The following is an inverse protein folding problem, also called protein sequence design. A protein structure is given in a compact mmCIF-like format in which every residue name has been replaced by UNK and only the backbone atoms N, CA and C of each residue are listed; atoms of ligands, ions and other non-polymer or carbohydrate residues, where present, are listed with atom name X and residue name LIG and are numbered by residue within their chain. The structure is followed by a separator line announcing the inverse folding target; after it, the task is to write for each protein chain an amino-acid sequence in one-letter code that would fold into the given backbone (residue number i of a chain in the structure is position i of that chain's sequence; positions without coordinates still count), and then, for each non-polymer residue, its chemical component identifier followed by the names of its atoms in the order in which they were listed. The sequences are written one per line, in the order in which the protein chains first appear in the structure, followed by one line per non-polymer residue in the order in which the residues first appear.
data_IF_434696221099
#
_entry.id   IF_434696221099
#
_cell.length_a   1.000
_cell.length_b   1.000
_cell.length_c   1.000
_cell.angle_alpha   90.00
_cell.angle_beta   90.00
_cell.angle_gamma   90.00
#
_symmetry.space_group_name_H-M   'P 1'
#
loop_
_entity.id
_entity.type
_entity.pdbx_description
1 polymer ?
#
# COMPACT_ATOMS: atom_id res chain seq x y z
N UNK A 1 -7.15 -35.56 -19.70
CA UNK A 1 -5.76 -34.74 -20.37
C UNK A 1 -5.74 -33.35 -19.98
N UNK A 2 -4.90 -33.38 -18.56
CA UNK A 2 -5.22 -32.13 -17.75
C UNK A 2 -4.11 -31.01 -18.32
N UNK A 3 -4.96 -30.00 -18.18
CA UNK A 3 -3.88 -28.64 -18.52
C UNK A 3 -4.05 -27.80 -17.38
N UNK A 4 -2.52 -28.40 -16.41
CA UNK A 4 -2.18 -27.64 -15.53
C UNK A 4 -1.78 -25.94 -16.54
N UNK A 5 -1.84 -25.63 -16.12
CA UNK A 5 -1.11 -24.01 -16.47
C UNK A 5 0.11 -24.13 -15.62
N UNK A 6 1.42 -24.01 -16.15
CA UNK A 6 2.62 -24.08 -15.74
C UNK A 6 2.74 -22.68 -14.97
N UNK A 7 1.97 -22.34 -14.36
CA UNK A 7 2.57 -20.97 -13.24
C UNK A 7 4.23 -21.31 -12.16
N UNK A 8 4.98 -21.57 -13.48
CA UNK A 8 6.17 -21.07 -12.39
C UNK A 8 6.78 -20.64 -13.38
N UNK A 9 7.26 -19.51 -14.31
CA UNK A 9 8.57 -18.63 -14.73
C UNK A 9 8.82 -17.91 -13.42
N UNK A 10 10.02 -18.44 -12.97
CA UNK A 10 10.95 -17.96 -11.67
C UNK A 10 10.84 -16.45 -11.85
N UNK A 11 10.50 -15.73 -10.91
CA UNK A 11 10.56 -14.17 -10.91
C UNK A 11 12.45 -14.09 -10.99
N UNK A 12 12.60 -13.64 -12.22
CA UNK A 12 13.40 -13.17 -12.78
C UNK A 12 14.83 -12.79 -11.67
N UNK A 13 15.31 -13.36 -10.89
CA UNK A 13 16.46 -12.89 -10.39
C UNK A 13 17.15 -11.34 -10.25
N UNK A 14 17.03 -10.39 -10.80
CA UNK A 14 17.71 -9.24 -10.70
C UNK A 14 17.88 -9.12 -9.22
N UNK A 15 19.29 -9.66 -8.67
CA UNK A 15 19.94 -9.83 -7.57
C UNK A 15 20.51 -8.55 -7.82
N UNK A 16 19.62 -6.98 -7.39
CA UNK A 16 20.38 -6.47 -6.61
C UNK A 16 20.93 -6.50 -5.60
N UNK A 17 22.12 -7.02 -5.57
CA UNK A 17 23.06 -7.97 -4.56
C UNK A 17 24.02 -6.27 -4.34
N UNK A 18 23.84 -5.16 -4.09
CA UNK A 18 24.28 -4.05 -2.85
C UNK A 18 24.67 -4.46 -1.76
N UNK A 19 23.97 -5.52 -1.16
CA UNK A 19 24.31 -6.05 0.06
C UNK A 19 24.57 -7.85 -0.30
N UNK A 20 25.89 -8.00 -0.08
CA UNK A 20 26.36 -9.59 0.20
C UNK A 20 25.33 -10.36 0.78
N UNK A 21 24.93 -11.42 -0.02
CA UNK A 21 23.77 -12.81 0.60
C UNK A 21 24.25 -12.99 1.95
N UNK A 22 25.62 -13.63 2.21
CA UNK A 22 26.38 -13.68 3.44
C UNK A 22 26.08 -12.41 4.51
N UNK A 23 25.82 -11.59 4.23
CA UNK A 23 24.97 -10.53 4.95
C UNK A 23 23.69 -10.43 5.46
N UNK A 24 23.19 -10.99 4.40
CA UNK A 24 21.86 -10.93 4.49
C UNK A 24 20.82 -11.94 4.97
N UNK A 25 22.06 -13.03 5.31
CA UNK A 25 21.85 -14.15 5.76
C UNK A 25 22.02 -14.08 7.03
N UNK A 26 23.06 -13.42 7.49
CA UNK A 26 23.64 -12.56 8.88
C UNK A 26 22.34 -11.96 9.67
N UNK A 27 21.67 -10.74 9.41
CA UNK A 27 21.19 -10.06 9.63
C UNK A 27 19.95 -10.77 9.78
N UNK A 28 19.08 -11.70 9.03
CA UNK A 28 18.46 -12.38 9.40
C UNK A 28 18.46 -13.04 10.69
N UNK A 29 19.30 -13.98 10.57
CA UNK A 29 19.71 -14.77 12.00
C UNK A 29 19.79 -13.94 13.27
N UNK A 30 20.56 -12.74 13.19
CA UNK A 30 20.12 -11.82 14.10
C UNK A 30 19.09 -11.17 14.20
N UNK A 31 17.63 -10.87 13.77
CA UNK A 31 16.55 -10.71 13.83
C UNK A 31 15.32 -11.80 14.35
N UNK A 32 15.83 -13.16 14.01
CA UNK A 32 15.08 -13.89 14.33
C UNK A 32 15.78 -14.49 16.17
N UNK A 33 17.10 -14.57 16.58
CA UNK A 33 17.66 -14.43 17.69
C UNK A 33 16.94 -13.43 18.87
N UNK A 34 17.14 -11.97 18.38
CA UNK A 34 15.81 -10.81 18.51
C UNK A 34 14.99 -11.08 19.28
N UNK A 35 13.82 -11.42 17.79
CA UNK A 35 12.56 -11.89 18.13
C UNK A 35 12.32 -13.56 19.06
N UNK A 36 13.45 -13.86 19.68
CA UNK A 36 13.28 -15.30 20.06
C UNK A 36 13.45 -14.67 22.32
N UNK A 37 13.77 -13.88 22.19
CA UNK A 37 14.44 -13.17 23.25
C UNK A 37 16.08 -13.52 24.01
N UNK A 38 16.54 -14.92 22.81
CA UNK A 38 17.56 -15.31 23.32
C UNK A 38 18.61 -14.05 23.27
N UNK A 39 19.04 -13.93 24.47
CA UNK A 39 20.88 -13.33 24.99
C UNK A 39 21.44 -13.91 24.30
N UNK A 40 22.40 -13.78 23.07
CA UNK A 40 23.31 -14.43 22.49
C UNK A 40 23.42 -15.25 21.89
N UNK A 41 23.20 -15.15 20.71
CA UNK A 41 23.75 -15.94 19.62
C UNK A 41 24.60 -14.74 18.37
N UNK A 42 25.44 -15.26 18.19
CA UNK A 42 26.67 -14.44 17.19
C UNK A 42 25.96 -14.46 15.49
N UNK A 43 25.27 -13.27 15.75
CA UNK A 43 25.25 -12.47 14.36
C UNK A 43 26.68 -11.92 14.41
N UNK A 44 27.25 -12.54 13.84
CA UNK A 44 29.12 -12.33 13.44
C UNK A 44 29.05 -10.71 12.91
N UNK A 45 29.12 -9.97 13.56
CA UNK A 45 29.39 -8.43 13.29
C UNK A 45 28.16 -7.51 12.91
N UNK A 46 27.24 -8.06 13.52
CA UNK A 46 25.47 -6.99 12.77
C UNK A 46 24.84 -6.71 14.21
N UNK A 47 24.08 -5.67 14.37
CA UNK A 47 23.24 -5.77 15.24
C UNK A 47 21.76 -5.54 14.66
N UNK A 48 20.87 -6.09 15.33
CA UNK A 48 19.42 -5.70 15.09
C UNK A 48 18.56 -4.79 15.60
N UNK A 49 18.35 -3.60 15.37
CA UNK A 49 17.29 -3.11 16.33
C UNK A 49 15.86 -3.06 16.12
N UNK A 50 14.74 -3.28 16.68
CA UNK A 50 13.52 -3.38 16.42
C UNK A 50 13.21 -1.73 16.16
N UNK A 51 12.82 -1.13 15.05
CA UNK A 51 12.47 0.07 14.75
C UNK A 51 10.99 0.28 14.94
N UNK A 52 10.11 -0.59 14.45
CA UNK A 52 8.70 -0.56 14.56
C UNK A 52 7.87 -1.44 14.29
N UNK A 53 6.75 -1.93 14.78
CA UNK A 53 5.75 -3.00 14.39
C UNK A 53 4.10 -2.03 13.80
N UNK A 54 4.56 -2.02 12.64
CA UNK A 54 3.16 -1.99 12.35
C UNK A 54 1.49 -2.80 11.94
N UNK A 55 1.13 -2.68 11.38
CA UNK A 55 -0.07 -3.90 11.23
C UNK A 55 0.03 -4.68 10.42
N UNK A 56 1.02 -4.45 9.32
CA UNK A 56 1.34 -5.17 8.98
C UNK A 56 2.63 -5.92 8.12
N UNK A 57 3.74 -5.39 8.94
CA UNK A 57 5.32 -5.62 8.96
C UNK A 57 5.74 -5.40 10.25
N UNK A 58 6.81 -6.17 11.05
CA UNK A 58 7.62 -5.68 11.30
C UNK A 58 9.12 -5.20 11.15
N UNK A 59 9.70 -3.96 11.43
CA UNK A 59 10.64 -3.43 10.88
C UNK A 59 12.13 -3.63 11.76
N UNK A 60 13.07 -3.95 11.19
CA UNK A 60 14.62 -4.03 12.14
C UNK A 60 15.88 -3.05 11.50
N UNK A 61 16.16 -2.15 12.27
CA UNK A 61 17.76 -1.54 11.75
C UNK A 61 18.46 -2.34 11.54
N UNK A 62 19.81 -2.79 10.57
CA UNK A 62 20.70 -3.57 10.99
C UNK A 62 21.67 -2.46 10.47
N UNK A 63 22.68 -2.27 11.58
CA UNK A 63 23.71 -2.34 11.43
C UNK A 63 25.05 -2.79 11.97
N UNK A 64 25.83 -2.57 11.37
CA UNK A 64 27.59 -2.99 12.15
C UNK A 64 27.43 -2.80 13.58
N UNK A 65 28.24 -4.07 14.14
CA UNK A 65 28.72 -3.44 15.27
C UNK A 65 30.49 -3.12 15.27
N UNK A 66 30.51 -2.47 16.47
CA UNK A 66 31.52 -1.17 15.80
C UNK A 66 32.97 -1.83 15.73
N UNK A 67 33.31 -3.70 16.13
CA UNK A 67 34.37 -3.67 16.71
C UNK A 67 34.44 -4.93 14.97
N UNK A 68 33.44 -4.90 14.36
CA UNK A 68 33.75 -5.68 13.03
C UNK A 68 33.59 -5.28 12.06
N UNK A 69 35.04 -5.73 11.53
CA UNK A 69 36.38 -4.84 10.27
C UNK A 69 35.27 -5.26 8.74
N UNK A 70 34.84 -6.92 9.17
CA UNK A 70 34.43 -6.96 7.50
C UNK A 70 32.94 -6.53 7.37
N UNK A 71 32.04 -6.03 8.44
CA UNK A 71 30.93 -5.47 8.55
C UNK A 71 31.01 -3.94 8.05
N UNK A 72 31.66 -3.64 8.47
CA UNK A 72 31.90 -1.99 8.84
C UNK A 72 32.06 -1.51 7.32
N UNK A 73 31.64 -1.98 6.21
CA UNK A 73 31.63 -1.81 5.13
C UNK A 73 30.41 -1.51 4.58
N UNK A 74 29.49 -1.95 4.82
CA UNK A 74 27.81 -1.77 5.08
C UNK A 74 27.25 -0.49 5.77
N UNK A 75 26.50 0.58 5.38
CA UNK A 75 25.91 1.61 5.77
C UNK A 75 24.75 0.73 6.42
N UNK A 76 24.02 1.50 7.55
CA UNK A 76 22.76 1.40 7.87
C UNK A 76 21.66 0.38 6.78
N UNK A 77 21.13 -0.16 7.00
CA UNK A 77 19.39 -0.70 6.05
C UNK A 77 18.67 -1.15 7.30
N UNK A 78 17.28 -1.14 6.52
CA UNK A 78 16.04 -1.72 6.96
C UNK A 78 15.92 -2.71 6.45
N UNK A 79 15.19 -4.05 7.48
CA UNK A 79 14.82 -5.04 7.25
C UNK A 79 13.48 -5.30 7.70
N UNK A 80 12.64 -5.60 6.60
CA UNK A 80 11.18 -5.66 6.51
C UNK A 80 10.26 -6.66 6.45
N UNK A 81 9.74 -7.61 7.61
CA UNK A 81 9.03 -8.51 7.75
C UNK A 81 7.75 -8.69 7.67
N UNK A 82 6.82 -9.11 6.64
CA UNK A 82 5.69 -9.25 6.37
C UNK A 82 5.00 -10.13 7.33
N UNK A 83 4.11 -9.40 8.07
CA UNK A 83 3.42 -10.62 8.95
C UNK A 83 2.71 -11.23 8.69
N UNK A 84 2.38 -12.63 9.30
CA UNK A 84 1.76 -14.17 9.12
C UNK A 84 0.14 -13.60 7.89
N UNK A 85 -0.55 -12.57 8.28
CA UNK A 85 -1.92 -11.96 7.74
C UNK A 85 -2.03 -11.36 7.16
N UNK A 86 -1.50 -11.53 5.49
CA UNK A 86 -1.33 -11.04 4.57
C UNK A 86 -1.69 -11.27 3.17
N UNK A 87 -1.72 -10.34 2.00
CA UNK A 87 -1.89 -11.05 0.71
C UNK A 87 -0.61 -12.05 0.13
N UNK A 88 0.15 -12.37 0.94
CA UNK A 88 1.31 -13.17 0.21
C UNK A 88 0.85 -13.85 -0.71
N UNK A 89 2.07 -13.98 -1.89
CA UNK A 89 3.29 -13.27 -1.83
C UNK A 89 3.09 -11.72 -2.89
N UNK A 90 1.60 -11.80 -3.54
CA UNK A 90 1.76 -10.51 -4.00
C UNK A 90 1.41 -8.93 -3.21
N UNK A 91 1.78 -8.96 -2.15
CA UNK A 91 1.66 -7.31 -1.22
C UNK A 91 3.37 -7.45 -1.45
N UNK A 92 4.53 -8.46 -1.04
CA UNK A 92 5.97 -7.95 -1.18
C UNK A 92 5.84 -7.77 -2.57
N UNK A 93 5.95 -8.69 -3.82
CA UNK A 93 6.03 -8.37 -5.35
C UNK A 93 5.19 -7.28 -5.22
N UNK A 94 4.30 -6.35 -5.01
CA UNK A 94 3.48 -5.24 -5.41
C UNK A 94 4.63 -4.11 -4.88
N UNK A 95 4.84 -4.05 -4.10
CA UNK A 95 5.73 -3.20 -2.46
C UNK A 95 7.08 -3.00 -3.85
N UNK A 96 7.91 -3.54 -3.48
CA UNK A 96 9.16 -4.08 -4.80
C UNK A 96 9.14 -3.43 -6.04
N UNK A 97 8.04 -4.18 -6.75
CA UNK A 97 7.74 -3.52 -8.32
C UNK A 97 7.20 -2.43 -8.14
N UNK A 98 6.46 -1.66 -7.29
CA UNK A 98 6.07 -0.10 -7.42
C UNK A 98 6.58 0.52 -6.77
N UNK A 99 7.98 0.29 -5.82
CA UNK A 99 9.58 1.46 -5.67
C UNK A 99 10.29 1.34 -6.76
N UNK A 100 10.51 0.22 -7.67
CA UNK A 100 11.23 0.10 -8.73
C UNK A 100 10.56 1.05 -9.94
N UNK A 101 9.22 1.01 -10.52
CA UNK A 101 8.77 1.46 -10.98
C UNK A 101 8.71 3.16 -10.88
N UNK A 102 8.47 3.80 -9.88
CA UNK A 102 8.69 5.27 -8.72
C UNK A 102 10.33 5.49 -9.33
N UNK A 103 11.06 4.92 -8.57
CA UNK A 103 12.12 5.45 -8.88
C UNK A 103 13.14 5.58 -10.49
N UNK A 104 12.62 4.94 -11.43
CA UNK A 104 12.57 4.80 -12.92
C UNK A 104 12.08 5.28 -13.44
N UNK A 105 10.69 6.27 -13.10
CA UNK A 105 9.92 6.52 -13.82
C UNK A 105 9.38 8.32 -13.35
N UNK A 106 9.41 7.97 -11.92
CA UNK A 106 9.26 9.73 -11.56
C UNK A 106 10.00 9.97 -10.07
N UNK A 107 11.59 10.19 -10.47
CA UNK A 107 11.96 10.01 -9.76
C UNK A 107 11.95 11.29 -8.44
N UNK A 108 11.74 12.11 -8.71
CA UNK A 108 11.12 13.38 -7.94
C UNK A 108 10.21 12.81 -7.01
N UNK A 109 9.69 11.62 -6.99
CA UNK A 109 8.97 11.20 -5.63
C UNK A 109 9.96 10.07 -4.78
N UNK A 110 10.45 11.11 -3.90
CA UNK A 110 11.53 9.81 -3.56
C UNK A 110 11.01 8.64 -2.66
N UNK A 111 12.00 7.51 -3.14
CA UNK A 111 11.54 6.45 -2.60
C UNK A 111 12.85 5.49 -2.07
N UNK A 112 12.75 4.52 -0.88
CA UNK A 112 13.91 3.86 -0.51
C UNK A 112 14.70 3.02 -2.15
N UNK A 113 15.41 2.74 -2.01
CA UNK A 113 16.31 1.92 -2.41
C UNK A 113 16.22 0.16 -2.07
N UNK A 114 15.66 -0.41 -3.15
CA UNK A 114 15.50 -1.86 -2.31
C UNK A 114 16.76 -2.57 -2.89
N UNK A 115 17.16 -2.77 -1.66
CA UNK A 115 18.08 -3.97 -1.87
C UNK A 115 18.41 -5.49 -1.99
N UNK A 116 17.02 -5.78 -1.56
CA UNK A 116 16.98 -7.54 -1.86
C UNK A 116 15.17 -7.68 -0.91
N UNK A 117 14.56 -8.47 -1.56
CA UNK A 117 13.67 -9.23 -1.10
C UNK A 117 13.46 -10.37 -1.68
N UNK A 118 12.09 -11.14 -0.83
CA UNK A 118 11.89 -12.66 -0.84
C UNK A 118 10.19 -12.92 -0.88
N UNK A 119 9.87 -12.85 -1.75
CA UNK A 119 8.03 -13.06 -1.46
C UNK A 119 7.71 -14.64 -1.18
N UNK A 120 8.63 -15.23 -1.04
CA UNK A 120 8.61 -16.68 -0.66
C UNK A 120 8.32 -17.10 0.63
N UNK A 121 7.10 -17.87 0.57
CA UNK A 121 6.85 -18.75 2.13
C UNK A 121 7.55 -19.59 2.44
N UNK A 122 8.19 -19.86 3.69
CA UNK A 122 7.54 -19.42 4.79
C UNK A 122 8.65 -17.65 5.25
N UNK A 123 9.12 -17.43 4.39
CA UNK A 123 10.18 -16.30 5.35
C UNK A 123 10.98 -15.11 4.02
N UNK A 124 9.65 -14.60 3.88
CA UNK A 124 8.97 -13.24 2.73
C UNK A 124 9.83 -12.25 3.79
N UNK A 125 10.65 -11.11 2.95
CA UNK A 125 11.45 -9.70 3.86
C UNK A 125 11.62 -8.92 2.60
N UNK A 126 11.64 -7.68 2.81
CA UNK A 126 12.11 -6.50 1.91
C UNK A 126 13.28 -5.66 3.05
N UNK A 127 14.33 -5.92 2.15
CA UNK A 127 16.10 -5.41 2.78
C UNK A 127 16.28 -4.19 1.68
N UNK A 128 16.07 -3.06 2.49
CA UNK A 128 15.98 -1.59 1.57
C UNK A 128 16.81 -0.38 2.08
N UNK A 129 17.42 0.52 1.66
CA UNK A 129 17.59 1.84 2.16
C UNK A 129 16.69 2.14 3.20
N UNK A 130 18.02 2.53 4.75
CA UNK A 130 17.65 3.67 5.68
C UNK A 130 17.22 5.12 5.41
N UNK A 131 15.97 5.25 5.65
CA UNK A 131 15.85 6.61 5.61
C UNK A 131 16.16 7.56 7.18
N UNK A 132 16.82 8.17 7.18
CA UNK A 132 17.17 9.32 8.11
C UNK A 132 16.54 10.36 8.05
N UNK A 133 15.54 10.79 9.33
CA UNK A 133 14.15 11.27 8.93
C UNK A 133 13.51 11.11 10.46
N UNK A 134 12.55 12.09 10.11
CA UNK A 134 11.66 11.90 11.26
C UNK A 134 10.19 12.01 10.25
N UNK A 135 8.63 10.76 10.51
CA UNK A 135 7.60 10.80 9.81
C UNK A 135 7.27 12.08 9.90
N UNK A 136 6.23 12.32 8.88
CA UNK A 136 5.37 14.21 8.70
C UNK A 136 4.88 14.15 10.41
N UNK A 137 3.89 13.19 10.58
CA UNK A 137 3.18 12.94 11.55
C UNK A 137 3.90 13.10 12.98
N UNK A 138 4.71 13.24 13.20
CA UNK A 138 5.59 13.23 14.21
C UNK A 138 5.97 14.74 14.14
N UNK A 139 6.31 15.64 13.19
CA UNK A 139 7.36 16.45 12.85
C UNK A 139 6.48 17.67 12.80
N UNK A 140 5.11 17.53 12.04
CA UNK A 140 4.24 18.60 11.71
C UNK A 140 4.10 19.28 12.61
N UNK A 141 3.87 19.48 14.26
CA UNK A 141 3.59 20.01 15.24
C UNK A 141 5.00 21.06 15.29
N UNK A 142 5.95 21.04 15.27
CA UNK A 142 7.31 21.48 15.33
C UNK A 142 7.18 22.70 14.26
N UNK A 143 6.59 22.59 13.18
CA UNK A 143 6.58 23.57 11.90
C UNK A 143 5.98 25.13 12.26
N UNK A 144 6.35 26.04 12.11
CA UNK A 144 5.48 27.39 11.92
C UNK A 144 4.42 27.07 10.72
N UNK A 145 3.43 27.97 10.72
CA UNK A 145 2.30 27.85 9.52
C UNK A 145 3.21 27.95 8.08
N UNK A 146 4.18 28.93 7.97
CA UNK A 146 5.05 29.24 6.86
C UNK A 146 5.72 27.94 6.68
N UNK A 147 6.24 27.66 7.24
CA UNK A 147 6.50 25.68 7.09
C UNK A 147 5.62 24.87 6.69
N UNK A 148 4.47 24.80 7.82
CA UNK A 148 3.15 24.05 6.97
C UNK A 148 2.61 24.18 5.56
N UNK A 149 3.11 25.11 5.44
CA UNK A 149 2.63 25.70 3.99
C UNK A 149 3.52 25.46 2.81
N UNK A 150 4.93 25.07 3.14
CA UNK A 150 5.65 24.76 1.84
C UNK A 150 5.85 23.15 2.48
N UNK A 151 5.82 22.51 3.43
CA UNK A 151 5.29 20.81 3.30
C UNK A 151 4.21 20.62 2.39
N UNK A 152 3.18 21.53 2.69
CA UNK A 152 1.61 21.45 1.85
C UNK A 152 2.06 21.13 0.76
N UNK A 153 2.99 22.06 0.64
CA UNK A 153 2.54 21.84 -1.22
C UNK A 153 3.68 21.32 -1.82
N UNK A 154 4.65 20.73 -0.95
CA UNK A 154 5.73 19.59 -1.73
C UNK A 154 4.41 17.98 -1.77
N UNK A 155 3.86 18.27 -0.53
CA UNK A 155 2.86 16.73 -0.39
C UNK A 155 1.87 16.91 -1.91
N UNK A 156 1.42 18.46 -2.09
CA UNK A 156 0.54 18.33 -3.32
C UNK A 156 1.28 18.02 -4.51
N UNK A 157 2.34 18.11 -4.40
CA UNK A 157 3.35 18.14 -5.65
C UNK A 157 3.27 16.30 -6.01
N UNK A 158 3.91 15.90 -4.93
CA UNK A 158 3.85 14.29 -4.82
C UNK A 158 2.63 13.56 -5.37
N UNK A 159 1.13 13.94 -4.85
CA UNK A 159 0.08 13.81 -5.19
C UNK A 159 -0.49 13.92 -6.77
N UNK A 160 -0.10 14.87 -7.31
CA UNK A 160 0.14 15.39 -8.87
C UNK A 160 0.39 14.76 -9.59
N UNK A 161 2.17 14.42 -9.09
CA UNK A 161 2.87 13.37 -9.80
C UNK A 161 2.37 11.63 -9.98
N UNK A 162 1.90 11.34 -8.29
CA UNK A 162 1.33 9.99 -8.66
C UNK A 162 0.53 10.14 -9.98
N UNK A 163 -0.10 11.02 -9.51
CA UNK A 163 -1.45 11.20 -11.06
C UNK A 163 -0.90 11.76 -12.41
N UNK A 164 0.29 11.78 -12.34
CA UNK A 164 1.01 11.98 -13.78
C UNK A 164 0.84 10.57 -14.48
N UNK A 165 1.78 9.36 -13.79
CA UNK A 165 2.26 8.43 -13.92
C UNK A 165 0.50 7.16 -14.14
N UNK A 166 0.21 6.91 -15.98
CA UNK A 166 -0.75 6.72 -16.20
C UNK A 166 -0.30 5.08 -16.68
N UNK A 167 -1.59 4.55 -16.70
CA UNK A 167 -1.70 2.91 -16.83
C UNK A 167 -2.74 2.75 -17.50
N UNK A 168 -3.00 1.42 -17.93
CA UNK A 168 -4.39 0.86 -19.27
C UNK A 168 -5.29 0.18 -18.27
N UNK A 169 -4.99 -0.16 -16.95
CA UNK A 169 -5.65 -1.48 -16.36
C UNK A 169 -5.41 -1.15 -14.58
N UNK A 170 -6.61 -1.70 -14.17
CA UNK A 170 -6.55 -1.68 -12.95
C UNK A 170 -6.12 -2.85 -12.34
N UNK A 171 -5.10 -2.93 -11.18
CA UNK A 171 -4.20 -3.76 -10.47
C UNK A 171 -3.01 -3.54 -9.69
N UNK A 172 -2.39 -4.69 -9.16
CA UNK A 172 -1.08 -4.23 -8.72
C UNK A 172 0.32 -4.74 -9.71
N UNK A 173 1.40 -4.05 -8.92
CA UNK A 173 2.08 -3.91 -9.73
C UNK A 173 3.30 -5.68 -9.85
N UNK A 174 3.46 -6.33 -10.95
CA UNK A 174 4.02 -8.06 -10.49
C UNK A 174 4.96 -8.41 -11.45
N UNK A 175 5.46 -7.13 -12.35
CA UNK A 175 6.80 -7.47 -13.37
C UNK A 175 7.16 -6.85 -14.14
N UNK A 176 8.87 -6.52 -14.32
CA UNK A 176 9.09 -5.34 -15.02
C UNK A 176 9.19 -4.07 -15.40
N UNK A 177 10.26 -3.84 -15.40
CA UNK A 177 10.06 -1.59 -15.88
C UNK A 177 8.99 -1.57 -16.43
N UNK A 178 7.94 -1.97 -17.13
CA UNK A 178 7.32 -1.93 -18.05
C UNK A 178 5.73 -1.56 -17.47
N UNK A 179 5.22 -2.04 -16.27
CA UNK A 179 4.58 -1.91 -15.59
C UNK A 179 3.18 -2.83 -15.91
N UNK A 180 3.64 -4.17 -15.84
CA UNK A 180 2.84 -5.49 -15.61
C UNK A 180 1.79 -5.09 -14.65
N UNK A 181 0.68 -4.99 -14.86
CA UNK A 181 -0.21 -4.90 -13.52
C UNK A 181 -0.60 -6.53 -13.53
N UNK A 182 -1.08 -7.24 -12.01
CA UNK A 182 -1.71 -8.07 -11.67
C UNK A 182 -2.42 -7.84 -10.82
N UNK A 183 -3.22 -9.09 -9.95
CA UNK A 183 -4.12 -9.40 -8.59
C UNK A 183 -3.91 -7.53 -7.85
N UNK A 184 -4.94 -7.33 -7.98
CA UNK A 184 -4.89 -6.05 -6.48
C UNK A 184 -4.80 -6.25 -5.18
N UNK A 185 -3.66 -5.21 -4.58
CA UNK A 185 -3.75 -5.69 -3.35
C UNK A 185 -3.78 -4.54 -2.63
N UNK A 186 -5.40 -4.58 -1.60
CA UNK A 186 -6.15 -3.30 -0.79
C UNK A 186 -5.76 -4.30 0.19
N UNK A 187 -5.88 -2.85 1.29
CA UNK A 187 -6.36 -3.87 2.94
C UNK A 187 -7.32 -3.86 3.54
N UNK A 188 -8.23 -3.59 2.37
CA UNK A 188 -10.09 -3.77 2.52
C UNK A 188 -10.35 -5.68 2.53
N UNK A 189 -8.99 -6.00 1.51
CA UNK A 189 -9.19 -7.36 1.68
C UNK A 189 -8.16 -8.19 2.74
N UNK A 190 -7.78 -7.98 3.54
CA UNK A 190 -7.07 -8.30 5.09
C UNK A 190 -8.40 -9.12 6.44
N UNK A 191 -9.11 -7.81 6.19
CA UNK A 191 -9.69 -7.49 7.46
C UNK A 191 -11.11 -8.97 7.68
N UNK A 192 -10.92 -9.48 8.45
CA UNK A 192 -11.88 -10.76 9.35
C UNK A 192 -11.42 -11.69 8.56
N UNK A 193 -10.14 -12.05 7.82
CA UNK A 193 -10.22 -13.20 7.39
C UNK A 193 -10.19 -12.89 5.68
N UNK A 194 -10.63 -12.05 5.06
CA UNK A 194 -10.81 -12.23 3.93
C UNK A 194 -9.68 -12.91 3.19
N UNK A 195 -8.29 -12.24 3.17
CA UNK A 195 -7.46 -12.19 2.59
C UNK A 195 -6.71 -14.12 2.42
N UNK A 196 -7.56 -15.00 3.51
CA UNK A 196 -7.82 -16.89 3.09
C UNK A 196 -7.78 -16.83 1.70
N UNK A 197 -9.35 -15.70 1.02
CA UNK A 197 -10.06 -15.89 -0.18
C UNK A 197 -9.14 -15.15 -1.18
N UNK A 198 -8.25 -14.41 -0.94
CA UNK A 198 -7.72 -14.14 -2.30
C UNK A 198 -7.13 -14.75 -3.11
N UNK A 199 -7.86 -15.46 -4.09
CA UNK A 199 -7.26 -16.14 -5.32
C UNK A 199 -7.76 -16.43 -6.23
N UNK A 200 -7.52 -16.41 -7.75
CA UNK A 200 -7.98 -16.75 -8.65
C UNK A 200 -9.14 -17.89 -8.46
N UNK A 201 -8.81 -18.33 -7.53
CA UNK A 201 -9.81 -20.03 -7.29
C UNK A 201 -11.34 -19.38 -6.75
N UNK A 202 -11.20 -18.15 -6.20
CA UNK A 202 -12.58 -18.17 -5.30
C UNK A 202 -13.17 -16.86 -6.52
N UNK A 203 -12.34 -15.73 -6.82
CA UNK A 203 -12.96 -14.42 -7.43
C UNK A 203 -11.72 -14.09 -8.73
N UNK A 204 -12.43 -13.10 -9.45
CA UNK A 204 -11.08 -12.95 -10.18
C UNK A 204 -10.21 -11.75 -9.31
N UNK A 205 -9.47 -11.82 -9.45
CA UNK A 205 -8.84 -11.01 -8.51
C UNK A 205 -7.59 -9.89 -9.28
N UNK A 206 -8.05 -9.68 -10.42
CA UNK A 206 -7.43 -9.04 -11.73
C UNK A 206 -6.24 -9.41 -12.40
N UNK A 207 -5.62 -8.08 -13.05
CA UNK A 207 -5.73 -7.20 -13.34
C UNK A 207 -7.28 -6.71 -14.16
N UNK A 208 -7.74 -5.67 -13.92
CA UNK A 208 -9.02 -4.94 -14.65
C UNK A 208 -9.30 -4.12 -15.57
N UNK A 209 -9.54 -4.26 -16.53
CA UNK A 209 -9.45 -3.50 -17.84
C UNK A 209 -10.50 -2.46 -17.71
N UNK A 210 -11.60 -2.21 -16.99
CA UNK A 210 -12.60 -0.88 -16.77
C UNK A 210 -12.92 -1.37 -14.86
N UNK A 211 -13.54 0.07 -14.65
CA UNK A 211 -13.82 0.38 -13.50
C UNK A 211 -15.07 -0.89 -13.10
N UNK A 212 -15.67 -0.79 -14.44
CA UNK A 212 -17.16 -1.96 -14.19
C UNK A 212 -16.74 -3.13 -13.89
N UNK A 213 -15.38 -3.70 -14.13
CA UNK A 213 -14.81 -5.48 -14.21
C UNK A 213 -14.46 -5.11 -12.69
N UNK A 214 -13.91 -4.62 -12.35
CA UNK A 214 -13.11 -4.33 -11.01
C UNK A 214 -14.39 -4.05 -9.71
N UNK A 215 -15.12 -3.16 -9.42
CA UNK A 215 -16.36 -3.23 -8.99
C UNK A 215 -17.24 -4.29 -9.07
N UNK A 216 -17.70 -4.95 -10.28
CA UNK A 216 -18.11 -6.64 -9.89
C UNK A 216 -17.31 -7.49 -8.92
N UNK A 217 -15.89 -7.23 -9.81
CA UNK A 217 -14.83 -8.23 -8.88
C UNK A 217 -15.25 -7.99 -7.10
N UNK A 218 -15.11 -6.74 -6.66
CA UNK A 218 -14.97 -6.16 -5.49
C UNK A 218 -16.38 -7.41 -4.93
N UNK A 219 -17.53 -6.91 -5.27
CA UNK A 219 -18.70 -7.76 -4.97
C UNK A 219 -18.64 -9.33 -5.31
N UNK A 220 -17.96 -9.84 -6.14
CA UNK A 220 -17.75 -11.03 -6.15
C UNK A 220 -16.99 -11.94 -4.72
N UNK A 221 -15.70 -10.96 -4.74
CA UNK A 221 -14.98 -11.22 -3.47
C UNK A 221 -16.18 -11.52 -2.07
N UNK A 222 -16.81 -10.24 -2.07
CA UNK A 222 -17.84 -10.68 -1.05
C UNK A 222 -18.45 -11.54 -0.80
N UNK A 223 -19.72 -11.98 -1.80
CA UNK A 223 -20.28 -12.82 -2.34
C UNK A 223 -19.56 -13.99 -1.84
N UNK A 224 -18.12 -14.39 -2.02
CA UNK A 224 -17.67 -15.48 -2.05
C UNK A 224 -17.11 -15.87 -0.69
N UNK A 225 -16.66 -14.98 0.15
CA UNK A 225 -16.50 -14.49 1.56
C UNK A 225 -17.49 -14.95 2.26
N UNK A 226 -18.99 -14.23 2.17
CA UNK A 226 -19.78 -14.60 3.52
C UNK A 226 -20.17 -15.96 2.69
N UNK A 227 -20.07 -16.55 1.87
CA UNK A 227 -20.51 -18.00 1.07
C UNK A 227 -19.95 -18.91 2.03
N UNK A 228 -18.59 -18.84 2.17
CA UNK A 228 -17.62 -19.73 2.33
C UNK A 228 -16.56 -19.50 3.43
N UNK A 229 -16.76 -18.09 4.13
CA UNK A 229 -15.93 -18.04 5.64
C UNK A 229 -16.45 -19.02 6.77
N UNK A 230 -15.78 -19.25 7.68
CA UNK A 230 -16.53 -20.21 8.96
C UNK A 230 -16.94 -18.78 9.52
N UNK A 231 -17.44 -19.55 10.46
CA UNK A 231 -18.68 -18.53 11.39
C UNK A 231 -17.58 -17.81 12.14
N UNK A 232 -16.04 -18.23 12.85
CA UNK A 232 -15.47 -17.39 13.16
C UNK A 232 -14.54 -16.10 13.01
N UNK A 233 -15.09 -15.75 11.59
CA UNK A 233 -14.42 -14.99 10.71
C UNK A 233 -15.53 -13.91 10.26
N UNK A 234 -17.07 -14.59 10.55
CA UNK A 234 -17.91 -13.36 10.42
C UNK A 234 -17.95 -13.06 11.71
N UNK A 235 -18.20 -11.32 11.37
CA UNK A 235 -19.24 -10.40 12.80
C UNK A 235 -20.69 -10.79 12.76
N UNK A 236 -21.22 -11.71 13.16
CA UNK A 236 -22.64 -11.62 13.25
C UNK A 236 -23.55 -10.35 14.57
N UNK A 237 -22.27 -9.55 15.08
CA UNK A 237 -22.84 -8.21 15.75
C UNK A 237 -23.05 -7.27 14.36
N UNK A 238 -23.09 -7.42 13.26
CA UNK A 238 -23.15 -6.49 12.18
C UNK A 238 -24.38 -7.41 11.49
N UNK A 239 -25.32 -7.80 11.97
CA UNK A 239 -26.36 -8.70 11.28
C UNK A 239 -27.54 -8.84 12.26
N UNK A 240 -27.50 -7.24 13.13
CA UNK A 240 -29.07 -7.32 13.81
C UNK A 240 -30.33 -7.41 13.19
N UNK A 241 -30.40 -6.59 11.73
CA UNK A 241 -31.80 -6.71 10.86
C UNK A 241 -31.69 -7.69 9.99
N UNK A 242 -30.61 -8.29 9.23
CA UNK A 242 -30.46 -8.92 8.09
C UNK A 242 -30.20 -10.25 8.73
N UNK A 243 -30.37 -11.47 7.93
CA UNK A 243 -29.75 -12.59 7.95
C UNK A 243 -28.46 -12.73 7.15
N UNK A 244 -27.69 -13.90 7.63
CA UNK A 244 -26.42 -14.22 6.29
C UNK A 244 -27.00 -14.63 4.82
N UNK A 245 -27.83 -14.80 5.23
CA UNK A 245 -28.07 -15.41 3.91
C UNK A 245 -28.84 -14.15 3.05
N UNK A 246 -29.49 -13.83 3.64
CA UNK A 246 -30.73 -12.26 3.16
C UNK A 246 -29.60 -11.73 2.25
N UNK A 247 -28.49 -10.94 2.97
CA UNK A 247 -27.73 -10.71 3.01
C UNK A 247 -26.44 -10.70 1.89
N UNK A 248 -26.43 -12.06 1.61
CA UNK A 248 -25.39 -12.54 0.64
C UNK A 248 -26.83 -12.08 -0.87
N UNK A 249 -27.46 -12.72 -0.61
CA UNK A 249 -28.93 -12.25 -1.94
C UNK A 249 -28.74 -10.47 -2.35
N UNK A 250 -28.32 -10.05 -1.27
CA UNK A 250 -28.56 -8.55 -1.61
C UNK A 250 -27.55 -8.37 -2.31
N UNK A 251 -26.23 -9.21 -1.97
CA UNK A 251 -25.07 -8.61 -3.02
C UNK A 251 -25.03 -9.44 -4.00
N UNK A 252 -25.74 -10.20 -4.39
CA UNK A 252 -25.80 -11.02 -5.57
C UNK A 252 -27.07 -9.99 -6.42
N UNK A 253 -27.80 -9.41 -5.98
CA UNK A 253 -29.10 -8.96 -6.63
C UNK A 253 -28.37 -7.40 -7.16
N UNK A 254 -27.05 -7.06 -5.97
CA UNK A 254 -27.05 -5.37 -6.31
C UNK A 254 -25.74 -5.85 -7.42
N UNK A 255 -25.04 -7.12 -7.57
CA UNK A 255 -24.33 -6.85 -8.20
C UNK A 255 -24.44 -7.19 -9.87
N UNK A 256 -25.91 -8.47 -10.24
CA UNK A 256 -27.01 -8.18 -11.20
C UNK A 256 -27.13 -6.73 -11.47
N UNK A 257 -27.87 -6.03 -10.66
CA UNK A 257 -28.02 -4.85 -10.70
C UNK A 257 -27.45 -3.75 -11.95
N UNK A 258 -25.96 -3.99 -11.07
CA UNK A 258 -24.56 -3.12 -11.47
C UNK A 258 -24.40 -3.79 -12.71
N UNK A 259 -24.08 -4.99 -12.83
CA UNK A 259 -23.53 -5.41 -14.23
C UNK A 259 -24.77 -4.85 -15.48
N UNK A 260 -25.59 -4.80 -15.07
CA UNK A 260 -26.61 -4.62 -16.40
C UNK A 260 -26.61 -2.56 -15.97
N UNK A 261 -26.56 -2.29 -15.54
CA UNK A 261 -26.94 -0.84 -15.25
C UNK A 261 -25.77 0.34 -15.01
N UNK A 262 -24.22 -0.53 -14.78
CA UNK A 262 -23.42 0.35 -14.04
C UNK A 262 -22.95 0.93 -15.02
N UNK A 263 -22.46 2.45 -15.29
CA UNK A 263 -21.32 2.75 -16.52
C UNK A 263 -20.61 3.78 -15.61
N UNK A 264 -19.49 3.13 -15.95
CA UNK A 264 -18.44 3.78 -14.74
C UNK A 264 -18.14 5.34 -15.73
N UNK A 265 -17.70 6.45 -15.21
CA UNK A 265 -16.67 6.97 -15.41
C UNK A 265 -15.54 6.16 -15.85
N UNK A 266 -14.91 5.78 -16.81
CA UNK A 266 -13.56 5.65 -16.79
C UNK A 266 -12.76 6.87 -17.03
N UNK A 267 -12.39 6.63 -15.39
CA UNK A 267 -11.45 8.18 -15.63
C UNK A 267 -9.91 7.57 -15.78
N UNK A 268 -9.12 8.42 -16.07
CA UNK A 268 -7.86 7.94 -16.31
C UNK A 268 -6.89 6.80 -14.79
N UNK A 269 -6.54 5.79 -15.36
CA UNK A 269 -5.99 4.89 -14.48
C UNK A 269 -4.57 5.22 -13.92
N UNK A 270 -4.31 4.94 -12.81
CA UNK A 270 -3.33 6.47 -12.13
C UNK A 270 -2.44 5.58 -10.83
N UNK A 271 -1.18 6.17 -10.61
CA UNK A 271 -0.55 5.39 -9.73
C UNK A 271 -1.25 6.32 -7.84
N UNK A 272 -1.71 5.26 -7.26
CA UNK A 272 -2.49 5.22 -5.94
C UNK A 272 -1.38 4.69 -5.31
N UNK A 273 -1.67 5.13 -3.86
CA UNK A 273 0.05 4.63 -2.85
C UNK A 273 -0.92 3.52 -2.02
N UNK A 274 -2.39 3.75 -1.47
CA UNK A 274 -3.42 2.72 -0.62
C UNK A 274 -3.22 3.66 1.00
N UNK A 275 -2.37 4.05 1.01
CA UNK A 275 -2.53 4.54 2.41
C UNK A 275 -1.40 5.71 2.34
N UNK A 276 -1.83 6.65 1.70
CA UNK A 276 -1.06 8.08 1.61
C UNK A 276 -1.25 9.13 2.67
N UNK A 277 -0.30 9.28 4.17
CA UNK A 277 -0.54 10.13 4.98
C UNK A 277 0.67 10.50 5.18
N UNK A 278 0.53 11.09 6.59
CA UNK A 278 1.69 11.59 7.15
C UNK A 278 2.93 10.81 8.47
N UNK A 279 2.37 9.32 8.28
CA UNK A 279 3.09 8.65 8.44
C UNK A 279 4.12 8.17 8.06
N UNK A 280 3.62 8.12 6.34
CA UNK A 280 4.20 7.65 5.27
C UNK A 280 4.95 8.13 4.91
N UNK A 281 5.39 9.44 5.30
CA UNK A 281 6.19 10.69 4.87
C UNK A 281 7.19 10.96 5.37
N UNK A 282 8.73 10.41 5.08
CA UNK A 282 10.00 10.88 5.97
C UNK A 282 10.21 12.37 5.70
N UNK A 283 10.51 12.73 6.69
CA UNK A 283 11.14 14.45 7.23
C UNK A 283 12.35 14.74 7.01
N UNK A 284 13.27 15.42 7.04
CA UNK A 284 14.56 15.84 7.34
C UNK A 284 14.02 17.88 7.27
N UNK A 285 14.41 18.75 8.04
CA UNK A 285 13.59 19.52 8.32
C UNK A 285 12.62 19.89 7.40
N UNK A 286 12.04 20.79 6.39
CA UNK A 286 11.35 20.72 5.11
C UNK A 286 11.14 20.00 4.23
N UNK A 287 12.73 19.06 3.82
CA UNK A 287 12.75 18.02 2.64
C UNK A 287 12.17 16.85 3.26
N UNK A 288 11.00 16.38 1.84
CA UNK A 288 10.73 15.04 1.98
C UNK A 288 11.78 14.03 1.47
N UNK A 289 12.33 12.80 2.50
CA UNK A 289 13.21 11.99 1.81
C UNK A 289 12.90 11.33 1.67
N UNK A 290 11.65 10.57 2.06
CA UNK A 290 11.14 9.21 0.91
C UNK A 290 9.55 8.51 1.32
N UNK A 291 8.86 8.67 0.60
CA UNK A 291 7.09 8.26 0.73
C UNK A 291 7.46 6.71 0.71
N UNK A 292 7.24 6.08 2.11
CA UNK A 292 7.24 4.71 2.55
C UNK A 292 6.06 3.96 2.44
N UNK A 293 6.13 2.49 2.65
CA UNK A 293 4.87 1.79 2.84
C UNK A 293 3.94 1.66 1.45
N UNK A 294 4.25 1.41 0.17
CA UNK A 294 3.76 1.28 -1.22
C UNK A 294 3.19 -0.22 -1.57
N UNK A 295 2.67 -1.15 -0.48
CA UNK A 295 2.47 -2.50 -0.04
C UNK A 295 1.12 -2.11 -0.87
N UNK A 296 0.47 -1.46 -0.87
CA UNK A 296 -0.96 -1.37 -1.19
C UNK A 296 -1.33 -0.49 -1.94
N UNK A 297 -0.32 0.08 -2.75
CA UNK A 297 -0.25 0.84 -4.07
C UNK A 297 -0.44 0.10 -5.11
N UNK A 298 -1.29 0.67 -6.50
CA UNK A 298 -1.60 0.25 -7.28
C UNK A 298 -2.44 0.95 -8.21
N UNK A 299 -2.34 0.80 -9.41
CA UNK A 299 -3.01 1.49 -10.82
C UNK A 299 -4.58 1.46 -10.19
N UNK A 300 -5.24 2.53 -10.15
CA UNK A 300 -6.92 2.98 -9.68
C UNK A 300 -7.18 4.01 -10.39
N UNK A 301 -8.72 4.15 -10.35
CA UNK A 301 -9.19 5.40 -11.30
C UNK A 301 -8.78 6.68 -10.34
N UNK A 302 -8.69 7.58 -11.43
CA UNK A 302 -7.62 9.37 -10.46
C UNK A 302 -8.21 9.45 -9.53
N UNK A 303 -9.84 9.73 -9.37
CA UNK A 303 -10.41 10.03 -7.66
C UNK A 303 -9.91 9.10 -6.63
N UNK A 304 -9.66 8.00 -6.78
CA UNK A 304 -8.93 7.27 -5.75
C UNK A 304 -7.64 7.20 -5.18
N UNK A 305 -6.47 8.78 -5.90
CA UNK A 305 -5.47 8.57 -5.49
C UNK A 305 -5.66 9.28 -4.00
N UNK A 306 -6.43 10.56 -3.25
CA UNK A 306 -7.00 10.69 -2.15
C UNK A 306 -7.94 10.27 -1.50
N UNK A 307 -8.97 9.22 -2.09
CA UNK A 307 -9.63 8.32 -1.87
C UNK A 307 -11.25 9.50 -1.24
N UNK A 308 -11.26 10.09 -1.67
CA UNK A 308 -12.20 11.31 -0.98
C UNK A 308 -12.40 11.49 0.91
N UNK A 309 -11.23 11.02 1.55
CA UNK A 309 -11.23 11.50 2.59
C UNK A 309 -9.79 12.31 3.20
N UNK A 310 -9.13 12.76 1.76
CA UNK A 310 -8.03 14.09 2.28
C UNK A 310 -6.90 13.11 2.90
N UNK A 311 -5.95 14.10 3.56
CA UNK A 311 -4.83 13.59 3.63
C UNK A 311 -4.47 14.45 5.02
N UNK A 312 -4.27 12.73 5.93
CA UNK A 312 -3.90 13.28 6.97
C UNK A 312 -2.25 13.65 7.67
N UNK A 313 -1.94 14.92 7.83
CA UNK A 313 -0.61 15.10 8.27
C UNK A 313 -0.31 14.60 9.36
N UNK A 314 -1.20 14.11 10.82
CA UNK A 314 -0.61 13.92 12.17
C UNK A 314 -1.59 12.69 12.39
N UNK A 315 -1.26 11.88 12.46
CA UNK A 315 -1.89 10.97 14.08
C UNK A 315 -3.33 11.46 14.83
N UNK A 316 -4.00 11.21 14.38
CA UNK A 316 -5.61 11.61 15.22
C UNK A 316 -5.47 10.80 16.79
N UNK A 317 -5.14 11.61 17.73
CA UNK A 317 -4.80 11.17 19.23
C UNK A 317 -6.13 12.27 20.04
N UNK A 318 -6.97 13.33 19.67
CA UNK A 318 -7.30 13.92 20.38
C UNK A 318 -8.22 14.92 19.41
N UNK A 319 -9.12 15.51 19.53
CA UNK A 319 -10.42 16.49 18.83
C UNK A 319 -9.39 17.71 18.42
N UNK A 320 -8.10 18.19 18.69
CA UNK A 320 -7.31 18.98 18.50
C UNK A 320 -6.22 18.73 16.68
N UNK A 321 -5.58 17.40 16.90
CA UNK A 321 -5.07 16.60 16.08
C UNK A 321 -6.28 16.70 14.65
N UNK A 322 -7.40 15.94 15.38
CA UNK A 322 -8.78 15.77 14.43
C UNK A 322 -8.74 17.27 13.55
N UNK A 323 -9.11 18.57 14.07
CA UNK A 323 -8.96 20.08 13.71
C UNK A 323 -8.48 20.30 12.82
N UNK A 324 -6.72 20.13 13.36
CA UNK A 324 -5.77 20.17 12.25
C UNK A 324 -5.82 19.66 10.85
N UNK A 325 -5.79 18.38 11.50
CA UNK A 325 -5.83 17.62 9.83
C UNK A 325 -7.43 17.85 9.00
N UNK A 326 -7.90 18.73 9.33
CA UNK A 326 -9.40 18.49 8.72
C UNK A 326 -9.66 20.16 8.38
N UNK A 327 -8.27 21.41 8.58
CA UNK A 327 -8.33 22.08 8.28
C UNK A 327 -6.60 22.14 7.12
N UNK A 328 -5.80 21.19 7.86
CA UNK A 328 -4.51 21.19 6.22
C UNK A 328 -5.14 20.12 5.63
N UNK A 329 -5.45 18.88 5.63
CA UNK A 329 -6.47 17.91 4.50
C UNK A 329 -7.07 19.10 3.31
N UNK A 330 -7.75 19.87 3.78
CA UNK A 330 -8.43 20.62 2.96
C UNK A 330 -7.18 21.86 2.39
N UNK A 331 -6.40 22.60 2.89
CA UNK A 331 -5.34 23.53 2.57
C UNK A 331 -4.66 22.45 0.91
N UNK A 332 -4.45 21.28 1.65
CA UNK A 332 -3.52 20.50 0.97
C UNK A 332 -4.43 20.06 -0.41
N UNK A 333 -5.56 19.64 0.13
CA UNK A 333 -6.91 19.55 -1.52
C UNK A 333 -6.44 20.80 -2.66
N UNK A 334 -6.66 21.92 -1.79
CA UNK A 334 -6.66 22.55 -2.84
C UNK A 334 -5.55 23.50 -3.62
N UNK A 335 -4.29 22.85 -2.70
CA UNK A 335 -2.99 23.65 -3.91
C UNK A 335 -2.81 22.10 -4.74
N UNK A 336 -3.43 21.08 -3.87
CA UNK A 336 -3.36 19.94 -5.19
C UNK A 336 -4.21 20.20 -6.65
N UNK A 337 -5.22 20.63 -6.62
CA UNK A 337 -6.14 21.41 -7.86
C UNK A 337 -5.37 22.81 -8.14
N UNK A 338 -4.50 23.36 -7.62
CA UNK A 338 -3.90 24.48 -7.93
C UNK A 338 -2.75 23.86 -9.09
N UNK A 339 -1.88 22.71 -8.12
CA UNK A 339 -0.69 22.12 -8.90
C UNK A 339 -1.14 21.83 -10.51
N UNK A 340 -1.75 20.97 -10.25
CA UNK A 340 -2.53 19.73 -11.32
C UNK A 340 -2.98 21.30 -12.78
N UNK A 341 -3.41 22.12 -12.37
CA UNK A 341 -4.00 23.75 -12.99
C UNK A 341 -2.23 23.76 -13.79
N UNK A 342 -1.38 24.30 -12.72
CA UNK A 342 -0.40 24.99 -13.51
C UNK A 342 0.44 23.86 -14.14
N UNK A 343 -0.04 22.65 -14.03
CA UNK A 343 0.81 21.41 -14.41
C UNK A 343 0.27 21.55 -15.85
N UNK A 344 -0.99 22.21 -16.41
CA UNK A 344 -1.91 21.88 -17.43
C UNK A 344 -3.01 20.95 -17.70
N UNK A 345 -3.51 20.10 -16.45
CA UNK A 345 -4.45 19.08 -16.49
C UNK A 345 -5.46 19.72 -17.11
N UNK A 346 -6.77 19.36 -17.56
CA UNK A 346 -8.17 19.71 -18.07
C UNK A 346 -8.43 19.88 -16.57
N UNK A 347 -9.48 20.78 -16.36
CA UNK A 347 -10.52 21.26 -15.22
C UNK A 347 -11.24 19.77 -15.04
N UNK A 348 -11.52 19.02 -15.82
CA UNK A 348 -12.54 17.62 -15.71
C UNK A 348 -11.54 16.77 -14.97
N UNK A 349 -10.65 16.44 -15.56
CA UNK A 349 -9.15 15.47 -14.32
C UNK A 349 -9.12 16.23 -12.84
N UNK A 350 -9.08 17.31 -12.82
CA UNK A 350 -8.95 18.14 -11.91
C UNK A 350 -10.14 18.21 -10.93
N UNK A 351 -11.21 18.12 -11.20
CA UNK A 351 -12.19 17.78 -10.58
C UNK A 351 -12.68 16.25 -10.13
N UNK A 352 -12.26 15.46 -11.21
CA UNK A 352 -12.03 13.78 -10.75
C UNK A 352 -10.30 13.71 -9.90
N UNK A 353 -9.48 14.57 -9.70
CA UNK A 353 -8.37 14.43 -8.62
C UNK A 353 -8.91 14.61 -7.34
N UNK A 354 -9.50 15.57 -7.28
CA UNK A 354 -10.14 16.63 -6.03
C UNK A 354 -11.64 16.45 -5.34
N UNK A 355 -11.95 16.01 -6.23
CA UNK A 355 -13.58 15.80 -5.99
C UNK A 355 -13.76 14.22 -4.98
N UNK A 356 -15.17 13.71 -4.31
CA UNK A 356 -15.92 12.44 -3.70
C UNK A 356 -15.27 11.29 -4.62
N UNK A 357 -15.14 10.79 -5.89
CA UNK A 357 -14.76 9.90 -6.71
C UNK A 357 -16.39 9.70 -7.38
N UNK A 358 -16.44 8.45 -7.68
CA UNK A 358 -17.40 7.62 -7.82
C UNK A 358 -18.31 6.65 -6.97
N UNK A 359 -19.06 6.99 -5.98
CA UNK A 359 -19.37 6.61 -5.07
C UNK A 359 -20.24 4.89 -5.21
N UNK A 360 -19.92 4.45 -5.83
CA UNK A 360 -20.17 2.77 -6.45
C UNK A 360 -18.82 2.63 -5.93
N UNK A 361 -17.65 3.10 -6.75
CA UNK A 361 -16.32 2.18 -6.45
C UNK A 361 -16.15 3.00 -5.23
N UNK A 362 -15.87 3.42 -4.55
CA UNK A 362 -16.13 3.78 -2.82
C UNK A 362 -16.32 2.71 -2.46
N UNK A 363 -17.63 2.88 -2.57
CA UNK A 363 -18.51 1.61 -1.64
C UNK A 363 -17.96 0.49 -2.25
N UNK A 364 -17.56 -0.14 -3.58
CA UNK A 364 -16.99 -1.48 -4.02
C UNK A 364 -15.98 -1.79 -3.16
N UNK A 365 -14.70 -0.89 -2.76
CA UNK A 365 -13.51 -1.11 -2.47
C UNK A 365 -13.39 -1.44 -0.88
N UNK A 366 -14.33 -0.88 -0.75
CA UNK A 366 -14.57 -1.05 0.76
C UNK A 366 -15.09 -2.26 1.39
N UNK A 367 -14.69 -2.85 2.61
CA UNK A 367 -15.56 -4.01 3.34
C UNK A 367 -17.01 -4.08 3.52
N UNK A 368 -17.70 -4.93 2.95
CA UNK A 368 -19.38 -4.58 2.40
C UNK A 368 -19.95 -5.28 3.90
N UNK A 369 -20.50 -4.15 4.60
CA UNK A 369 -21.18 -5.36 6.00
C UNK A 369 -22.88 -4.80 5.46
N UNK A 370 -23.80 -5.44 6.56
CA UNK A 370 -25.06 -5.64 6.26
C UNK A 370 -25.78 -4.03 6.85
N UNK A 371 -25.04 -3.20 7.22
CA UNK A 371 -25.57 -1.88 8.12
C UNK A 371 -25.14 -1.58 6.59
N UNK A 372 -24.50 -1.23 5.89
CA UNK A 372 -24.34 -0.74 4.84
C UNK A 372 -25.32 -0.19 3.25
N UNK A 373 -26.06 -1.39 3.82
CA UNK A 373 -27.13 -1.90 2.40
C UNK A 373 -27.93 -1.34 2.60
#
# INVERSE_FOLDING_TARGET
MDFVPNIMTPIQKSSISRIPLDILKSARNVIATEAKGLSGSEGHGLKAVKLDEGGYNEVFLISPQTDSSHFNVIEPFVVRLPKKVTLLPYKVVNEVNCISMISSRCPDIPVPEVYAFSSDVPDPFIAQEYIDGNPLSSSWNGYTEDEKRQVAQRVADIVVKMGEMRFDQIGSFTGDVGALLGPTVEGSKLFKGRFKFHSQECYDIGPYKSTKDYVLACYDKEIYYYTHAPTSDIDFGLFENTSLQDFIDQLRAKREQLATSFVAADEPFVLVHGDFNGRNIMMQGLKVRAVLDWEFSGAYPLSEIVGGVGIDVLEVIDDDSERENAKWSQRIMAMVGETARQRGWTEREVEMLVGDGDPVVGHAKMEMFPTSF
#
